data_IF_902935904328
#
_entry.id   IF_902935904328
#
_cell.length_a   1.000
_cell.length_b   1.000
_cell.length_c   1.000
_cell.angle_alpha   90.00
_cell.angle_beta   90.00
_cell.angle_gamma   90.00
#
_symmetry.space_group_name_H-M   'P 1'
#
loop_
_entity.id
_entity.type
_entity.pdbx_description
1 polymer ?
#
# COMPACT_ATOMS: atom_id res chain seq x y z
N UNK A 1 31.18 -24.86 -17.04
CA UNK A 1 30.31 -23.73 -16.48
C UNK A 1 29.29 -24.85 -16.10
N UNK A 2 29.24 -25.19 -14.58
CA UNK A 2 28.23 -26.31 -14.06
C UNK A 2 27.40 -25.20 -13.83
N UNK A 3 26.02 -26.04 -14.18
CA UNK A 3 24.55 -25.08 -13.77
C UNK A 3 24.87 -25.15 -12.44
N UNK A 4 24.08 -24.17 -11.77
CA UNK A 4 23.52 -23.72 -10.64
C UNK A 4 22.71 -24.88 -9.99
N UNK A 5 23.72 -25.61 -8.58
CA UNK A 5 22.85 -26.61 -8.02
C UNK A 5 21.79 -26.32 -8.03
N UNK A 6 21.04 -26.74 -8.35
CA UNK A 6 19.34 -26.65 -7.97
C UNK A 6 18.94 -27.71 -6.89
N UNK A 7 18.50 -26.19 -5.89
CA UNK A 7 18.25 -26.88 -4.85
C UNK A 7 16.58 -27.22 -4.34
N UNK A 8 16.10 -28.65 -4.13
CA UNK A 8 14.66 -28.79 -4.54
C UNK A 8 13.78 -27.70 -3.66
N UNK A 9 14.28 -27.83 -2.22
CA UNK A 9 13.78 -27.08 -1.10
C UNK A 9 12.80 -25.84 -1.83
N UNK A 10 14.11 -25.05 -2.25
CA UNK A 10 14.26 -23.77 -2.27
C UNK A 10 13.07 -23.40 -3.69
N UNK A 11 12.90 -24.49 -4.56
CA UNK A 11 12.48 -24.52 -5.36
C UNK A 11 10.61 -24.65 -5.52
N UNK A 12 10.59 -25.24 -4.14
CA UNK A 12 9.03 -26.03 -3.73
C UNK A 12 8.87 -24.76 -2.95
N UNK A 13 9.26 -23.97 -2.13
CA UNK A 13 9.29 -22.57 -1.96
C UNK A 13 8.81 -21.92 -2.31
N UNK A 14 9.82 -21.57 -3.30
CA UNK A 14 9.60 -20.44 -4.61
C UNK A 14 8.10 -20.85 -5.26
N UNK A 15 7.82 -22.00 -6.07
CA UNK A 15 6.81 -22.37 -6.19
C UNK A 15 5.17 -22.26 -5.21
N UNK A 16 5.14 -22.77 -3.97
CA UNK A 16 4.09 -22.57 -3.09
C UNK A 16 3.82 -20.68 -2.80
N UNK A 17 5.35 -20.12 -3.31
CA UNK A 17 4.56 -18.42 -2.96
C UNK A 17 3.53 -18.08 -4.07
N UNK A 18 4.48 -18.09 -5.45
CA UNK A 18 4.37 -17.21 -6.70
C UNK A 18 2.68 -18.15 -7.46
N UNK A 19 3.01 -19.33 -7.54
CA UNK A 19 1.86 -20.56 -8.29
C UNK A 19 0.95 -20.95 -7.66
N UNK A 20 1.19 -21.56 -6.22
CA UNK A 20 0.35 -22.39 -5.32
C UNK A 20 -0.80 -21.23 -4.34
N UNK A 21 -0.74 -20.01 -4.27
CA UNK A 21 -1.62 -18.99 -3.26
C UNK A 21 -2.81 -19.07 -4.06
N UNK A 22 -3.20 -18.64 -5.11
CA UNK A 22 -5.02 -18.70 -5.55
C UNK A 22 -5.66 -20.11 -5.61
N UNK A 23 -4.70 -21.51 -6.21
CA UNK A 23 -5.34 -22.64 -5.90
C UNK A 23 -5.82 -22.70 -4.97
N UNK A 24 -5.31 -22.65 -3.38
CA UNK A 24 -5.13 -23.20 -2.42
C UNK A 24 -6.09 -21.90 -1.80
N UNK A 25 -6.25 -20.93 -2.21
CA UNK A 25 -7.23 -19.81 -1.50
C UNK A 25 -8.33 -20.50 -1.03
N UNK A 26 -9.07 -20.16 0.24
CA UNK A 26 -10.59 -20.61 0.31
C UNK A 26 -10.99 -18.71 0.86
N UNK A 27 -11.78 -18.59 0.43
CA UNK A 27 -12.90 -17.30 0.63
C UNK A 27 -13.59 -18.19 2.40
N UNK A 28 -13.16 -17.08 3.36
CA UNK A 28 -13.61 -17.56 4.52
C UNK A 28 -14.07 -16.20 4.86
N UNK A 29 -14.81 -15.73 5.93
CA UNK A 29 -15.06 -14.34 6.49
C UNK A 29 -13.99 -13.74 7.07
N UNK A 30 -13.06 -14.91 7.74
CA UNK A 30 -12.24 -14.32 8.30
C UNK A 30 -10.50 -13.82 7.26
N UNK A 31 -10.31 -14.15 6.21
CA UNK A 31 -9.81 -13.94 4.98
C UNK A 31 -10.54 -12.63 3.84
N UNK A 32 -11.81 -12.96 3.83
CA UNK A 32 -12.41 -11.74 3.35
C UNK A 32 -12.20 -10.28 4.24
N UNK A 33 -12.49 -10.52 5.08
CA UNK A 33 -12.30 -9.24 6.15
C UNK A 33 -11.35 -8.55 6.21
N UNK A 34 -9.73 -9.58 6.22
CA UNK A 34 -8.86 -9.20 6.71
C UNK A 34 -8.47 -8.29 4.78
N UNK A 35 -8.83 -8.85 3.47
CA UNK A 35 -8.59 -8.90 2.52
C UNK A 35 -9.50 -7.11 2.22
N UNK A 36 -10.67 -7.14 2.61
CA UNK A 36 -11.24 -5.68 2.57
C UNK A 36 -10.81 -4.92 3.46
N UNK A 37 -10.02 -5.30 5.00
CA UNK A 37 -9.47 -4.07 5.68
C UNK A 37 -8.18 -3.63 5.07
N UNK A 38 -7.38 -4.48 4.83
CA UNK A 38 -5.90 -4.30 4.15
C UNK A 38 -5.94 -3.57 2.65
N UNK A 39 -7.23 -3.83 2.08
CA UNK A 39 -7.09 -3.31 0.55
C UNK A 39 -8.01 -1.93 0.81
N UNK A 40 -9.01 -1.61 1.80
CA UNK A 40 -9.35 -0.43 1.85
C UNK A 40 -8.83 0.45 2.63
N UNK A 41 -9.20 -0.04 3.86
CA UNK A 41 -7.84 0.74 4.87
C UNK A 41 -7.05 1.75 4.34
N UNK A 42 -6.30 1.36 3.90
CA UNK A 42 -5.26 2.58 3.18
C UNK A 42 -5.84 3.53 2.11
N UNK A 43 -6.47 2.65 1.55
CA UNK A 43 -7.24 4.33 0.76
C UNK A 43 -8.08 5.22 1.47
N UNK A 44 -9.17 4.37 2.24
CA UNK A 44 -10.06 5.40 2.68
C UNK A 44 -9.09 6.38 3.96
N UNK A 45 -8.17 5.87 4.70
CA UNK A 45 -6.56 6.54 5.66
C UNK A 45 -6.21 7.72 4.50
N UNK A 46 -5.78 7.32 3.45
CA UNK A 46 -5.01 8.58 2.79
C UNK A 46 -6.12 9.63 1.90
N UNK A 47 -7.36 9.08 1.54
CA UNK A 47 -8.36 9.77 1.54
C UNK A 47 -8.81 11.26 2.47
N UNK A 48 -8.97 10.74 3.75
CA UNK A 48 -9.17 11.63 4.38
C UNK A 48 -8.00 12.18 5.35
N UNK A 49 -6.74 11.84 5.28
CA UNK A 49 -5.57 12.76 5.79
C UNK A 49 -5.53 13.96 4.97
N UNK A 50 -5.37 12.90 3.21
CA UNK A 50 -5.01 14.08 1.97
C UNK A 50 -6.62 15.25 2.01
N UNK A 51 -7.69 14.77 2.67
CA UNK A 51 -8.53 16.14 2.22
C UNK A 51 -8.69 16.77 3.55
N UNK A 52 -8.38 16.65 4.79
CA UNK A 52 -8.43 17.33 5.92
C UNK A 52 -7.43 18.44 6.06
N UNK A 53 -5.98 18.13 5.07
CA UNK A 53 -4.82 18.21 4.72
C UNK A 53 -5.41 19.71 3.91
N UNK A 54 -6.02 19.46 2.58
CA UNK A 54 -6.62 20.25 1.63
C UNK A 54 -7.61 21.24 2.12
N UNK A 55 -8.75 20.95 3.04
CA UNK A 55 -9.23 21.83 3.38
C UNK A 55 -8.78 23.06 4.42
N UNK A 56 -8.08 22.35 5.30
CA UNK A 56 -6.90 23.41 6.42
C UNK A 56 -6.23 24.21 5.20
N UNK A 57 -5.41 24.25 4.08
CA UNK A 57 -4.44 25.14 3.32
C UNK A 57 -5.76 25.59 2.68
N UNK A 58 -6.98 25.74 2.20
CA UNK A 58 -8.06 26.18 1.36
C UNK A 58 -8.74 27.41 2.46
N UNK A 59 -8.50 26.88 3.46
CA UNK A 59 -9.29 27.88 4.77
C UNK A 59 -8.13 29.48 5.07
N UNK A 60 -6.81 28.37 5.08
CA UNK A 60 -5.63 29.41 5.39
C UNK A 60 -5.88 30.70 4.50
N UNK A 61 -5.53 30.19 2.80
CA UNK A 61 -5.67 31.00 1.88
C UNK A 61 -6.92 31.82 1.84
N UNK A 62 -8.16 31.39 1.79
CA UNK A 62 -9.29 32.43 2.39
C UNK A 62 -9.09 33.33 3.19
N UNK A 63 -8.81 33.15 4.77
CA UNK A 63 -8.43 33.69 5.77
C UNK A 63 -7.64 35.18 5.59
N UNK A 64 -6.74 34.72 4.50
CA UNK A 64 -4.78 35.12 3.79
C UNK A 64 -3.64 34.93 5.03
N UNK A 65 -4.16 33.99 5.43
CA UNK A 65 -2.87 33.28 6.56
C UNK A 65 -2.15 32.33 6.05
N UNK A 66 -2.07 31.82 4.28
CA UNK A 66 -1.44 30.41 3.86
C UNK A 66 0.21 31.01 3.32
N UNK A 67 0.83 30.51 4.38
CA UNK A 67 2.40 30.98 4.22
C UNK A 67 2.73 29.66 2.50
N UNK A 68 3.31 30.06 1.81
CA UNK A 68 3.03 29.39 0.27
C UNK A 68 4.81 29.06 1.12
N UNK A 69 5.12 27.60 1.02
CA UNK A 69 6.49 27.02 0.88
C UNK A 69 7.24 27.69 -0.17
N UNK A 70 8.37 28.40 0.59
CA UNK A 70 9.29 28.22 -0.44
C UNK A 70 9.83 27.88 -1.41
N UNK A 71 10.26 27.65 -2.48
CA UNK A 71 11.04 26.66 -3.32
C UNK A 71 12.19 25.75 -3.19
N UNK A 72 13.05 26.37 -1.66
CA UNK A 72 13.80 26.10 -1.41
C UNK A 72 14.09 24.88 -0.49
N UNK A 73 12.98 24.49 0.07
CA UNK A 73 12.49 23.55 0.83
C UNK A 73 12.44 21.81 0.00
N UNK A 74 12.54 22.30 -1.46
CA UNK A 74 12.77 20.68 -2.08
C UNK A 74 13.94 20.49 -3.35
N UNK A 75 14.93 21.59 -2.81
CA UNK A 75 16.25 21.77 -3.74
C UNK A 75 17.14 22.15 -2.72
#
# INVERSE_FOLDING_TARGET
LSAPQENPALLRWAYAKSQNVYPTFRPTLRTTVLGAVYGLAPLLFWMFVLKADRDRKEKQIQEGKYKQPSLSVFF
#
